data_IF_079062200448
#
_entry.id   IF_079062200448
#
_cell.length_a   1.000
_cell.length_b   1.000
_cell.length_c   1.000
_cell.angle_alpha   90.00
_cell.angle_beta   90.00
_cell.angle_gamma   90.00
#
_symmetry.space_group_name_H-M   'P 1'
#
loop_
_entity.id
_entity.type
_entity.pdbx_description
1 polymer ?
#
# COMPACT_ATOMS: atom_id res chain seq x y z
N UNK A 1 -45.21 -15.29 32.24
CA UNK A 1 -44.68 -15.17 33.19
C UNK A 1 -42.99 -15.71 33.11
N UNK A 2 -42.15 -14.76 33.60
CA UNK A 2 -41.24 -14.02 34.06
C UNK A 2 -40.49 -13.42 33.38
N UNK A 3 -39.97 -12.10 33.58
CA UNK A 3 -39.57 -10.70 34.40
C UNK A 3 -38.46 -11.38 35.25
N UNK A 4 -37.62 -10.40 34.66
CA UNK A 4 -35.99 -9.85 35.68
C UNK A 4 -35.38 -9.94 34.60
N UNK A 5 -34.29 -8.90 34.76
CA UNK A 5 -33.66 -8.26 35.74
C UNK A 5 -32.88 -6.94 35.19
N UNK A 6 -32.87 -6.05 35.28
CA UNK A 6 -31.53 -4.97 34.90
C UNK A 6 -30.74 -5.28 35.50
N UNK A 7 -29.42 -4.86 35.40
CA UNK A 7 -28.52 -4.26 35.84
C UNK A 7 -27.07 -3.13 34.97
N UNK A 8 -27.47 -1.81 35.24
CA UNK A 8 -26.22 -1.17 34.61
C UNK A 8 -25.09 -1.11 35.56
N UNK A 9 -23.96 -0.85 35.08
CA UNK A 9 -23.04 -0.40 35.29
C UNK A 9 -22.12 0.57 34.57
N UNK A 10 -22.32 1.80 35.03
CA UNK A 10 -21.51 3.05 34.40
C UNK A 10 -20.26 3.11 35.53
N UNK A 11 -19.35 3.03 34.89
CA UNK A 11 -17.54 3.24 35.67
C UNK A 11 -17.14 4.65 34.94
N UNK A 12 -17.71 5.86 35.41
CA UNK A 12 -16.80 7.15 34.87
C UNK A 12 -15.19 7.18 35.92
N UNK A 13 -14.34 7.03 35.30
CA UNK A 13 -13.28 7.61 36.12
C UNK A 13 -12.02 8.87 35.05
N UNK A 14 -13.01 9.69 35.50
CA UNK A 14 -11.70 10.93 34.99
C UNK A 14 -10.94 11.48 36.12
N UNK A 15 -9.67 11.36 35.54
CA UNK A 15 -8.19 11.38 36.92
C UNK A 15 -7.63 12.61 36.23
N UNK A 16 -8.02 13.84 36.64
CA UNK A 16 -7.34 14.77 36.24
C UNK A 16 -6.23 14.63 37.13
N UNK A 17 -4.32 14.97 36.60
CA UNK A 17 -3.48 14.71 37.75
C UNK A 17 -3.00 16.67 37.51
N UNK A 18 -3.34 17.54 38.11
CA UNK A 18 -2.76 18.78 38.62
C UNK A 18 -1.18 18.62 39.11
N UNK A 19 -0.46 19.37 38.22
CA UNK A 19 0.90 19.54 38.82
C UNK A 19 0.98 20.74 39.56
N UNK A 20 1.38 21.12 40.76
CA UNK A 20 1.24 22.45 41.51
C UNK A 20 2.68 23.22 41.12
N UNK A 21 2.63 24.47 40.65
CA UNK A 21 3.52 25.61 40.67
C UNK A 21 4.78 25.21 42.14
N UNK A 22 6.10 25.56 40.99
CA UNK A 22 6.98 26.72 42.68
C UNK A 22 7.02 28.09 41.89
N UNK A 23 6.90 28.98 42.48
CA UNK A 23 6.92 30.59 41.90
C UNK A 23 8.74 30.37 43.19
N UNK A 24 9.08 31.55 42.81
CA UNK A 24 9.91 32.82 43.33
C UNK A 24 11.48 32.49 43.32
N UNK A 25 12.21 33.54 42.82
CA UNK A 25 13.27 33.68 43.82
C UNK A 25 14.19 34.94 42.95
N UNK A 26 14.35 36.06 43.12
CA UNK A 26 15.06 36.80 43.58
C UNK A 26 16.34 37.17 42.60
N UNK A 27 16.97 37.82 42.10
CA UNK A 27 16.77 39.08 42.13
C UNK A 27 18.30 39.31 42.74
N UNK A 28 19.26 40.33 42.09
CA UNK A 28 20.19 41.34 42.84
C UNK A 28 20.96 41.90 41.53
N UNK A 29 20.77 42.39 40.64
CA UNK A 29 22.16 43.55 40.51
C UNK A 29 23.46 43.86 41.40
N UNK A 30 24.61 44.15 39.82
CA UNK A 30 25.74 44.07 40.64
C UNK A 30 26.25 45.45 38.82
N UNK A 31 25.91 46.48 39.50
CA UNK A 31 26.79 47.31 38.14
C UNK A 31 28.43 47.34 38.72
N UNK A 32 29.26 47.67 37.49
CA UNK A 32 30.52 47.82 37.79
C UNK A 32 31.33 48.16 36.26
N UNK A 33 31.44 49.16 36.48
CA UNK A 33 32.28 50.12 35.58
C UNK A 33 33.23 49.71 35.03
N UNK A 34 33.33 50.14 33.59
CA UNK A 34 34.67 50.81 33.02
C UNK A 34 35.72 49.88 32.21
N UNK A 35 35.78 49.94 30.98
CA UNK A 35 36.91 50.66 30.31
C UNK A 35 36.64 50.27 29.03
N UNK A 36 36.70 51.53 28.19
CA UNK A 36 37.27 51.63 26.80
C UNK A 36 37.92 50.80 25.94
N UNK A 37 38.45 49.81 25.32
CA UNK A 37 39.09 49.55 24.21
C UNK A 37 38.83 49.61 22.99
N UNK A 38 39.44 50.68 22.43
CA UNK A 38 39.14 51.21 21.14
C UNK A 38 40.38 49.85 20.61
N UNK A 39 39.75 48.73 20.13
CA UNK A 39 40.69 48.00 18.97
C UNK A 39 39.61 47.68 17.91
N UNK A 40 40.74 48.12 16.70
CA UNK A 40 40.19 48.24 15.24
C UNK A 40 40.59 46.79 15.29
N UNK A 41 39.81 45.88 14.96
CA UNK A 41 39.08 44.70 14.54
C UNK A 41 38.42 44.59 13.51
N UNK A 42 39.23 43.98 12.01
CA UNK A 42 38.73 43.52 10.84
C UNK A 42 37.91 42.50 11.02
N UNK A 43 36.49 42.91 11.03
CA UNK A 43 35.67 42.33 10.42
C UNK A 43 35.63 41.30 9.38
N UNK A 44 35.78 39.85 9.00
CA UNK A 44 36.05 39.31 8.39
C UNK A 44 34.59 38.88 8.95
N UNK A 45 33.30 38.85 7.86
CA UNK A 45 31.94 38.34 7.79
C UNK A 45 32.06 37.24 7.47
N UNK A 46 32.09 35.89 7.80
CA UNK A 46 31.98 34.61 7.04
C UNK A 46 30.61 34.68 7.29
N UNK A 47 30.26 34.49 6.10
CA UNK A 47 28.75 34.51 5.98
C UNK A 47 28.28 32.49 5.91
N UNK A 48 28.02 32.62 7.37
CA UNK A 48 27.69 31.26 7.81
C UNK A 48 26.26 30.34 7.05
N UNK A 49 26.67 30.24 5.79
CA UNK A 49 25.39 29.59 5.00
C UNK A 49 24.69 28.44 5.79
N UNK A 50 23.65 28.66 6.42
CA UNK A 50 23.00 27.95 7.31
C UNK A 50 22.14 26.93 5.98
N UNK A 51 22.79 26.11 6.19
CA UNK A 51 22.15 24.57 4.93
C UNK A 51 20.97 24.16 5.83
N UNK A 52 19.96 24.74 5.26
CA UNK A 52 18.71 24.59 5.50
C UNK A 52 18.50 22.76 5.33
N UNK A 53 18.75 21.81 6.30
CA UNK A 53 18.73 20.45 6.11
C UNK A 53 17.15 20.23 6.43
N UNK A 54 16.50 19.46 4.89
CA UNK A 54 14.91 19.22 4.75
C UNK A 54 14.90 17.84 5.66
N UNK A 55 14.84 17.88 6.33
CA UNK A 55 14.34 16.73 7.19
C UNK A 55 13.28 15.84 6.10
N UNK A 56 13.28 15.03 5.63
CA UNK A 56 12.33 14.38 5.28
C UNK A 56 11.57 13.62 6.42
N UNK A 57 10.05 13.64 6.41
CA UNK A 57 9.40 12.44 7.52
C UNK A 57 9.48 11.31 7.09
N UNK A 58 10.04 10.54 8.37
CA UNK A 58 10.37 9.08 8.45
C UNK A 58 9.17 8.72 7.18
N UNK A 59 9.50 7.90 6.23
CA UNK A 59 8.46 7.08 4.97
C UNK A 59 8.09 5.74 5.62
N UNK A 60 6.60 5.86 6.52
CA UNK A 60 6.31 4.63 7.11
C UNK A 60 5.91 3.66 6.28
N UNK A 61 6.38 2.55 6.37
CA UNK A 61 6.54 1.43 5.11
C UNK A 61 4.77 1.55 5.17
N UNK A 62 4.52 0.96 3.73
CA UNK A 62 2.63 0.69 3.33
C UNK A 62 2.25 -0.34 4.55
N UNK A 63 0.80 -0.54 4.94
CA UNK A 63 0.64 -1.42 5.72
C UNK A 63 0.71 -2.94 4.42
N UNK A 64 0.59 -4.09 5.01
CA UNK A 64 1.13 -5.30 4.83
C UNK A 64 -0.43 -4.90 3.57
N UNK A 65 -0.60 -5.93 2.53
CA UNK A 65 -1.50 -6.35 1.60
C UNK A 65 -2.19 -7.37 1.93
N UNK A 66 -3.83 -6.68 1.82
CA UNK A 66 -4.67 -7.79 2.10
C UNK A 66 -5.17 -8.69 1.47
N UNK A 67 -5.23 -8.17 0.27
CA UNK A 67 -5.67 -9.38 -1.48
C UNK A 67 -4.45 -9.78 -1.86
N UNK A 68 -3.67 -10.73 -1.60
CA UNK A 68 -2.89 -11.24 -2.69
C UNK A 68 -3.10 -12.06 -3.43
N UNK A 69 -2.50 -11.89 -4.71
CA UNK A 69 -2.99 -12.62 -6.19
C UNK A 69 -1.41 -13.59 -6.30
N UNK A 70 -0.89 -14.76 -5.91
CA UNK A 70 0.04 -14.81 -6.30
C UNK A 70 0.22 -16.14 -7.40
N UNK A 71 0.75 -15.22 -8.93
CA UNK A 71 0.91 -16.38 -10.00
C UNK A 71 2.28 -16.97 -10.33
N UNK A 72 1.62 -18.63 -9.90
CA UNK A 72 3.17 -19.10 -10.30
C UNK A 72 3.70 -19.74 -11.85
N UNK A 73 3.90 -19.44 -12.62
CA UNK A 73 4.19 -19.69 -14.01
C UNK A 73 4.79 -21.25 -14.36
N UNK A 74 5.69 -21.44 -13.95
CA UNK A 74 5.93 -23.10 -14.12
C UNK A 74 4.74 -23.47 -14.31
N UNK A 75 4.00 -23.92 -13.12
CA UNK A 75 2.75 -24.13 -12.99
C UNK A 75 1.58 -23.74 -13.27
N UNK A 76 1.66 -22.28 -13.88
CA UNK A 76 0.25 -22.14 -14.66
C UNK A 76 -0.55 -21.93 -13.38
N UNK A 77 -0.71 -21.68 -12.38
CA UNK A 77 -1.62 -21.60 -11.37
C UNK A 77 -1.64 -20.14 -10.47
N UNK A 78 -2.52 -19.71 -10.12
CA UNK A 78 -2.83 -18.48 -9.43
C UNK A 78 -3.27 -18.96 -7.71
N UNK A 79 -2.51 -18.80 -6.28
CA UNK A 79 -2.96 -18.38 -5.56
C UNK A 79 -3.61 -17.34 -4.98
N UNK A 80 -4.66 -17.52 -4.03
CA UNK A 80 -4.89 -15.87 -3.95
C UNK A 80 -5.31 -16.51 -2.08
N UNK A 81 -4.56 -15.14 -1.72
CA UNK A 81 -4.76 -15.68 0.20
C UNK A 81 -5.63 -13.65 0.17
N UNK A 82 -6.36 -13.71 1.00
CA UNK A 82 -7.27 -12.77 2.20
C UNK A 82 -6.78 -12.37 3.21
N UNK A 83 -6.66 -11.48 4.08
CA UNK A 83 -5.58 -11.59 5.11
C UNK A 83 -4.81 -12.54 5.73
N UNK A 84 -4.08 -12.98 4.47
CA UNK A 84 -3.05 -13.55 4.90
C UNK A 84 -3.47 -15.37 5.17
N UNK A 85 -4.75 -15.45 4.68
CA UNK A 85 -5.63 -17.13 4.53
C UNK A 85 -5.86 -17.30 3.41
N UNK A 86 -5.52 -18.55 2.87
CA UNK A 86 -5.41 -19.10 1.62
C UNK A 86 -7.31 -18.86 1.26
N UNK A 87 -7.55 -18.61 0.17
CA UNK A 87 -8.59 -17.95 -0.15
C UNK A 87 -9.40 -18.90 -1.91
N UNK A 88 -7.94 -19.46 -2.27
CA UNK A 88 -8.24 -19.72 -3.79
C UNK A 88 -7.18 -20.52 -4.56
N UNK A 89 -7.28 -21.37 -5.28
CA UNK A 89 -6.34 -21.64 -6.32
C UNK A 89 -6.86 -22.29 -7.10
N UNK A 90 -6.48 -21.47 -8.77
CA UNK A 90 -7.06 -21.64 -9.93
C UNK A 90 -6.31 -21.92 -11.07
N UNK A 91 -6.18 -22.84 -11.36
CA UNK A 91 -5.53 -22.70 -12.98
C UNK A 91 -5.26 -21.33 -13.96
N UNK A 92 -4.75 -20.86 -14.43
CA UNK A 92 -3.85 -19.45 -15.17
C UNK A 92 -3.64 -19.81 -16.30
N UNK A 93 -3.74 -18.88 -17.61
CA UNK A 93 -2.77 -19.16 -18.83
C UNK A 93 -1.84 -17.70 -19.03
N UNK A 94 -0.62 -18.27 -18.45
CA UNK A 94 0.32 -17.10 -18.75
C UNK A 94 0.77 -16.98 -20.10
N UNK A 95 1.71 -15.44 -20.71
CA UNK A 95 2.51 -15.50 -22.03
C UNK A 95 2.66 -17.24 -22.63
N UNK A 96 2.51 -16.79 -23.54
CA UNK A 96 2.78 -18.29 -24.74
C UNK A 96 4.29 -17.98 -25.37
N UNK A 97 4.40 -19.07 -26.05
CA UNK A 97 6.41 -18.74 -26.80
C UNK A 97 6.11 -17.46 -27.19
N UNK A 98 6.97 -16.36 -27.34
CA UNK A 98 7.72 -15.58 -28.09
C UNK A 98 6.76 -13.88 -27.35
N UNK A 99 5.99 -14.46 -25.98
CA UNK A 99 5.72 -13.50 -25.24
C UNK A 99 6.42 -13.39 -24.00
N UNK A 100 5.57 -12.26 -23.09
CA UNK A 100 6.47 -12.37 -21.48
C UNK A 100 5.18 -11.90 -20.66
N UNK A 101 5.32 -12.38 -19.73
CA UNK A 101 4.00 -12.42 -18.67
C UNK A 101 5.08 -11.58 -17.63
N UNK A 102 5.24 -10.49 -16.49
CA UNK A 102 6.45 -9.37 -16.20
C UNK A 102 6.49 -10.72 -14.98
N UNK A 103 7.58 -10.59 -14.43
CA UNK A 103 7.88 -11.84 -12.80
C UNK A 103 8.33 -10.57 -12.07
N UNK A 104 8.08 -10.60 -10.92
CA UNK A 104 7.97 -9.73 -9.63
C UNK A 104 6.36 -9.66 -9.02
N UNK A 105 6.88 -8.58 -8.55
CA UNK A 105 6.08 -7.67 -7.06
C UNK A 105 5.02 -6.70 -7.48
N UNK A 106 4.03 -6.51 -7.59
CA UNK A 106 3.17 -5.23 -8.95
C UNK A 106 1.75 -4.68 -7.68
N UNK A 107 1.73 -3.74 -7.64
CA UNK A 107 0.67 -2.75 -7.41
C UNK A 107 -0.42 -3.44 -8.04
N UNK A 108 -1.62 -3.60 -7.66
CA UNK A 108 -3.29 -3.20 -8.61
C UNK A 108 -3.06 -1.59 -9.25
N UNK A 109 -2.74 -1.30 -9.87
CA UNK A 109 -3.02 0.09 -10.52
C UNK A 109 -4.21 0.42 -11.13
N UNK A 110 -5.15 -0.37 -11.66
CA UNK A 110 -6.01 -0.14 -12.11
C UNK A 110 -7.38 -1.35 -12.54
N UNK A 111 -8.75 -0.66 -12.47
CA UNK A 111 -9.65 -2.02 -12.26
C UNK A 111 -10.55 -1.61 -13.38
N UNK A 112 -11.22 -2.55 -14.36
CA UNK A 112 -12.32 -2.98 -15.22
C UNK A 112 -13.18 -3.93 -15.36
N UNK A 113 -14.34 -3.44 -15.20
CA UNK A 113 -15.31 -4.42 -14.99
C UNK A 113 -15.40 -4.96 -16.55
N UNK A 114 -15.64 -4.38 -17.60
CA UNK A 114 -15.69 -4.66 -18.50
C UNK A 114 -14.47 -3.87 -19.39
N UNK A 115 -13.58 -4.70 -20.14
CA UNK A 115 -12.93 -4.35 -21.27
C UNK A 115 -12.51 -5.40 -22.25
N UNK A 116 -11.71 -4.42 -23.14
CA UNK A 116 -11.72 -4.90 -24.70
C UNK A 116 -9.85 -4.49 -25.15
N UNK A 117 -9.31 -5.71 -25.39
CA UNK A 117 -8.05 -5.26 -25.59
C UNK A 117 -8.07 -4.85 -27.00
N UNK A 118 -7.18 -3.59 -27.38
CA UNK A 118 -7.55 -2.82 -28.45
C UNK A 118 -6.19 -3.43 -29.14
N UNK A 119 -5.08 -4.15 -28.67
CA UNK A 119 -3.95 -4.50 -29.50
C UNK A 119 -4.22 -5.74 -29.68
N UNK A 120 -5.45 -6.46 -29.42
CA UNK A 120 -5.27 -7.94 -30.01
C UNK A 120 -7.09 -8.19 -30.31
N UNK A 121 -7.46 -7.45 -31.90
CA UNK A 121 -8.84 -8.07 -31.89
C UNK A 121 -9.97 -7.67 -31.29
N UNK A 122 -9.71 -6.39 -29.95
CA UNK A 122 -10.82 -6.48 -29.81
C UNK A 122 -11.54 -7.17 -28.59
N UNK A 123 -10.73 -8.33 -28.09
CA UNK A 123 -10.43 -9.44 -27.51
C UNK A 123 -11.33 -9.43 -26.00
N UNK A 124 -12.47 -9.67 -25.58
CA UNK A 124 -12.97 -9.55 -24.39
C UNK A 124 -11.93 -9.95 -23.36
N UNK A 125 -12.29 -8.93 -21.88
CA UNK A 125 -10.97 -9.20 -21.16
C UNK A 125 -12.06 -9.22 -19.94
N UNK A 126 -13.14 -9.17 -19.46
CA UNK A 126 -14.21 -9.01 -18.11
C UNK A 126 -13.15 -9.21 -16.82
N UNK A 127 -13.17 -8.45 -15.92
CA UNK A 127 -13.42 -8.29 -14.58
C UNK A 127 -11.46 -8.13 -15.07
N UNK A 128 -11.47 -6.84 -15.49
CA UNK A 128 -9.57 -6.94 -15.44
C UNK A 128 -9.35 -6.08 -14.43
N UNK A 129 -7.72 -7.20 -13.75
CA UNK A 129 -7.22 -6.10 -12.46
C UNK A 129 -5.41 -5.96 -13.02
N UNK A 130 -5.44 -4.92 -13.36
CA UNK A 130 -4.67 -4.41 -14.29
C UNK A 130 -3.43 -4.01 -13.24
N UNK A 131 -2.12 -4.68 -13.24
CA UNK A 131 -0.94 -4.65 -12.52
C UNK A 131 0.18 -4.39 -13.51
N UNK A 132 1.10 -4.13 -14.49
CA UNK A 132 1.84 -3.65 -15.05
C UNK A 132 1.44 -3.23 -16.35
N UNK A 133 1.37 -1.71 -16.83
CA UNK A 133 0.59 -1.02 -17.97
C UNK A 133 -0.18 -1.49 -17.98
N UNK A 134 0.14 -2.21 -19.49
CA UNK A 134 -1.24 -2.83 -20.04
C UNK A 134 -1.80 -4.72 -19.46
N UNK A 135 -1.08 -4.77 -18.72
CA UNK A 135 -0.62 -6.40 -18.40
C UNK A 135 -1.98 -6.13 -17.24
N UNK A 136 -2.64 -7.43 -17.24
CA UNK A 136 -4.10 -7.43 -16.10
C UNK A 136 -3.96 -9.18 -16.19
N UNK A 137 -4.71 -9.57 -14.90
CA UNK A 137 -5.40 -10.95 -14.73
C UNK A 137 -6.65 -10.36 -15.02
N UNK A 138 -7.04 -11.43 -16.10
CA UNK A 138 -8.97 -11.10 -16.64
C UNK A 138 -9.57 -12.36 -17.00
N UNK A 139 -10.71 -12.41 -16.46
CA UNK A 139 -11.30 -13.47 -17.47
C UNK A 139 -11.31 -13.23 -18.32
N UNK A 140 -11.34 -15.25 -19.52
CA UNK A 140 -11.35 -15.49 -20.64
C UNK A 140 -12.06 -16.45 -21.02
N UNK A 141 -12.75 -16.30 -22.07
CA UNK A 141 -13.33 -17.92 -22.36
C UNK A 141 -12.95 -18.59 -23.25
N UNK A 142 -11.66 -18.41 -23.42
CA UNK A 142 -10.82 -19.86 -23.87
C UNK A 142 -10.13 -20.28 -22.84
N UNK A 143 -11.35 -21.39 -22.05
CA UNK A 143 -11.23 -22.25 -20.86
C UNK A 143 -10.24 -23.27 -20.90
N UNK A 144 -9.87 -23.62 -22.45
CA UNK A 144 -8.85 -25.00 -23.02
C UNK A 144 -7.83 -24.70 -22.72
N UNK A 145 -7.31 -23.04 -22.37
CA UNK A 145 -5.82 -22.69 -22.14
C UNK A 145 -5.46 -23.10 -20.72
N UNK A 146 -6.40 -22.91 -19.86
CA UNK A 146 -5.74 -23.03 -18.72
C UNK A 146 -5.16 -24.05 -18.46
N UNK A 147 -4.21 -24.12 -17.55
CA UNK A 147 -3.40 -24.68 -16.93
C UNK A 147 -2.04 -24.57 -18.01
N UNK A 148 -1.72 -24.10 -18.97
CA UNK A 148 -1.17 -23.72 -20.06
C UNK A 148 -0.82 -22.16 -20.84
N UNK A 149 0.53 -22.46 -20.88
CA UNK A 149 1.38 -20.77 -21.44
C UNK A 149 0.18 -20.98 -22.88
N UNK A 150 -0.45 -19.69 -23.23
CA UNK A 150 -1.09 -18.87 -24.44
C UNK A 150 -1.75 -17.50 -24.92
N UNK A 151 -1.58 -17.01 -23.96
CA UNK A 151 -1.66 -15.53 -23.59
C UNK A 151 -0.66 -15.02 -24.79
N UNK A 152 -0.90 -13.37 -24.76
CA UNK A 152 0.23 -12.68 -25.47
C UNK A 152 0.60 -11.65 -24.11
N UNK A 153 0.75 -12.15 -22.71
CA UNK A 153 1.58 -11.37 -21.79
C UNK A 153 0.30 -11.24 -19.96
N UNK A 154 -1.03 -11.08 -20.35
CA UNK A 154 -1.83 -11.31 -19.56
C UNK A 154 -2.09 -12.35 -18.73
N UNK A 155 -2.66 -12.75 -17.67
CA UNK A 155 -2.79 -13.98 -16.54
C UNK A 155 -4.10 -13.81 -17.07
N UNK A 156 -4.51 -15.20 -17.82
CA UNK A 156 -6.02 -15.92 -18.00
C UNK A 156 -6.42 -16.54 -16.89
N UNK A 157 -7.83 -15.75 -16.50
CA UNK A 157 -8.91 -16.73 -15.78
C UNK A 157 -9.89 -17.45 -16.22
N UNK A 158 -10.81 -18.26 -15.38
CA UNK A 158 -12.05 -18.27 -15.71
C UNK A 158 -12.51 -16.98 -15.26
N UNK A 159 -14.00 -16.69 -16.16
CA UNK A 159 -14.80 -15.80 -15.95
C UNK A 159 -14.87 -15.46 -14.47
N UNK A 160 -15.78 -16.38 -13.78
CA UNK A 160 -16.07 -16.49 -12.35
C UNK A 160 -15.09 -16.40 -11.36
N UNK A 161 -13.36 -16.92 -11.86
CA UNK A 161 -12.19 -17.04 -10.61
C UNK A 161 -11.85 -15.28 -10.76
N UNK A 162 -12.28 -14.51 -12.21
CA UNK A 162 -11.83 -13.25 -12.50
C UNK A 162 -12.86 -12.20 -11.81
N UNK A 163 -13.86 -12.51 -11.46
CA UNK A 163 -14.94 -11.81 -11.37
C UNK A 163 -14.76 -11.78 -9.59
N UNK A 164 -14.67 -13.14 -8.95
CA UNK A 164 -13.91 -13.59 -7.39
C UNK A 164 -13.17 -12.31 -6.86
N UNK A 165 -11.81 -12.41 -7.81
CA UNK A 165 -10.65 -11.79 -8.23
C UNK A 165 -10.93 -10.25 -7.89
N UNK A 166 -11.85 -9.83 -8.55
CA UNK A 166 -12.12 -8.10 -9.21
C UNK A 166 -12.80 -7.87 -7.87
N UNK A 167 -13.77 -8.99 -7.56
CA UNK A 167 -14.83 -7.90 -6.01
C UNK A 167 -14.08 -8.07 -4.79
N UNK A 168 -12.92 -9.22 -4.61
CA UNK A 168 -12.48 -8.40 -3.75
C UNK A 168 -11.30 -7.27 -3.65
N UNK A 169 -10.64 -7.29 -5.05
CA UNK A 169 -10.21 -6.24 -5.05
C UNK A 169 -10.67 -4.95 -5.27
N UNK A 170 -12.28 -5.00 -5.77
CA UNK A 170 -12.65 -3.87 -5.48
C UNK A 170 -13.09 -3.36 -4.12
N UNK A 171 -13.24 -4.57 -3.27
CA UNK A 171 -13.89 -3.98 -1.92
C UNK A 171 -13.03 -3.92 -0.71
N UNK A 172 -11.82 -4.31 -1.37
CA UNK A 172 -10.50 -4.18 0.09
C UNK A 172 -9.61 -2.88 -0.74
N UNK A 173 -10.21 -2.17 -1.85
CA UNK A 173 -9.10 -1.38 -2.31
C UNK A 173 -8.18 -1.95 -3.23
N UNK A 174 -7.43 -1.80 -4.90
CA UNK A 174 -6.61 -1.69 -5.40
C UNK A 174 -5.20 -1.39 -4.33
N UNK A 175 -5.25 -0.23 -3.67
CA UNK A 175 -3.93 0.05 -2.31
C UNK A 175 -3.44 -1.36 -1.32
N UNK A 176 -4.40 -1.61 -1.06
CA UNK A 176 -4.14 -2.91 -0.44
C UNK A 176 -4.21 -4.39 -1.05
N UNK A 177 -3.86 -4.63 -2.39
CA UNK A 177 -3.85 -5.79 -3.58
C UNK A 177 -2.93 -5.32 -3.79
N UNK A 178 -2.24 -6.91 -4.12
CA UNK A 178 -0.98 -7.15 -4.65
C UNK A 178 -0.97 -8.53 -5.45
N UNK A 179 -0.04 -7.88 -6.74
CA UNK A 179 -0.08 -9.35 -7.64
C UNK A 179 1.69 -9.38 -7.21
N UNK A 180 1.57 -10.77 -7.11
CA UNK A 180 2.81 -11.82 -7.19
C UNK A 180 3.45 -12.61 -8.74
N UNK A 181 4.56 -12.16 -9.73
CA UNK A 181 4.72 -13.33 -10.20
C UNK A 181 6.25 -14.22 -10.76
N UNK A 182 6.20 -15.14 -9.91
CA UNK A 182 7.04 -16.01 -9.92
C UNK A 182 7.29 -17.29 -11.09
N UNK A 183 8.47 -17.82 -10.79
CA UNK A 183 8.73 -19.20 -12.15
C UNK A 183 7.99 -20.31 -11.48
#
# INVERSE_FOLDING_TARGET
MGRGCLSLLRANVASAMLWPGLSNGFGHMLKILGAVILGLGLALGGVAAEAKVKLHPPRIPPPPPIVVAHITVSSQNLYLTVNGWPSGSWPVSTAGVGYHTPRGTFRVQRLAKVWFSKKYDNSPMPNSVFFDGGIAIHGSYHIKSLGRPASHGCVRLHPDNAEKLFDLVEQYGPSHSQVIVTD
#
